data_IF_918279310797
#
_entry.id   IF_918279310797
#
_cell.length_a   1.000
_cell.length_b   1.000
_cell.length_c   1.000
_cell.angle_alpha   90.00
_cell.angle_beta   90.00
_cell.angle_gamma   90.00
#
_symmetry.space_group_name_H-M   'P 1'
#
loop_
_entity.id
_entity.type
_entity.pdbx_description
1 polymer ?
#
# COMPACT_ATOMS: atom_id res chain seq x y z
N UNK A 1 23.00 2.59 -9.69
CA UNK A 1 21.66 3.76 -8.95
C UNK A 1 20.84 2.89 -9.54
N UNK A 2 20.07 2.17 -8.91
CA UNK A 2 18.29 1.08 -9.41
C UNK A 2 17.24 2.40 -8.51
N UNK A 3 16.17 2.43 -9.24
CA UNK A 3 15.04 2.74 -8.82
C UNK A 3 14.30 1.52 -8.37
N UNK A 4 13.44 0.98 -7.21
CA UNK A 4 12.28 0.03 -7.09
C UNK A 4 11.29 0.72 -6.71
N UNK A 5 10.02 0.05 -7.34
CA UNK A 5 9.07 -0.05 -7.15
C UNK A 5 8.48 -0.98 -6.57
N UNK A 6 7.39 -1.24 -5.38
CA UNK A 6 6.85 -2.26 -4.93
C UNK A 6 5.50 -2.47 -4.68
N UNK A 7 4.76 -3.35 -4.83
CA UNK A 7 3.24 -2.94 -4.50
C UNK A 7 2.83 -4.76 -3.71
N UNK A 8 2.40 -4.69 -2.73
CA UNK A 8 1.52 -5.60 -1.63
C UNK A 8 0.85 -5.90 -1.70
N UNK A 9 0.59 -6.36 -2.76
CA UNK A 9 -1.37 -7.29 -3.07
C UNK A 9 -1.46 -8.65 -1.99
N UNK A 10 -2.27 -9.00 -1.97
CA UNK A 10 -3.43 -9.89 -1.64
C UNK A 10 -2.91 -11.03 -1.91
N UNK A 11 -2.64 -11.66 -2.65
CA UNK A 11 -1.73 -12.38 -3.38
C UNK A 11 -0.74 -12.44 -3.79
N UNK A 12 -0.06 -11.94 -4.06
CA UNK A 12 1.26 -11.27 -4.76
C UNK A 12 1.62 -10.21 -4.07
N UNK A 13 3.04 -10.07 -3.41
CA UNK A 13 4.00 -8.94 -4.20
C UNK A 13 4.85 -8.91 -5.30
N UNK A 14 4.92 -7.62 -5.70
CA UNK A 14 5.30 -7.54 -7.21
C UNK A 14 6.26 -6.74 -6.81
N UNK A 15 7.72 -6.79 -7.48
CA UNK A 15 8.53 -5.74 -7.50
C UNK A 15 9.30 -5.53 -9.05
N UNK A 16 9.83 -4.54 -8.91
CA UNK A 16 10.04 -3.78 -10.40
C UNK A 16 11.83 -2.60 -9.57
N UNK A 17 12.54 -3.41 -10.32
CA UNK A 17 14.12 -2.69 -10.48
C UNK A 17 14.16 -1.84 -11.80
N UNK A 18 14.57 -0.67 -12.09
CA UNK A 18 15.03 -0.30 -13.02
C UNK A 18 16.13 0.79 -12.53
N UNK A 19 17.41 0.32 -13.80
CA UNK A 19 18.74 1.03 -13.70
C UNK A 19 18.77 2.22 -14.65
N UNK A 20 19.70 2.97 -14.38
CA UNK A 20 20.36 4.39 -15.11
C UNK A 20 19.75 4.29 -16.36
N UNK A 21 20.37 3.02 -17.03
CA UNK A 21 20.01 3.28 -18.33
C UNK A 21 18.74 3.12 -18.91
N UNK A 22 17.68 2.41 -18.09
CA UNK A 22 16.24 2.32 -17.96
C UNK A 22 15.78 0.77 -18.57
N UNK A 23 17.00 -0.22 -17.78
CA UNK A 23 16.53 -1.23 -17.73
C UNK A 23 15.59 -1.76 -16.89
N UNK A 24 14.81 -2.95 -17.00
CA UNK A 24 13.69 -2.66 -16.05
C UNK A 24 14.33 -4.60 -15.97
N UNK A 25 13.96 -4.73 -14.44
CA UNK A 25 14.02 -6.01 -13.83
C UNK A 25 12.80 -6.35 -12.72
N UNK A 26 12.50 -7.73 -12.71
CA UNK A 26 10.82 -7.78 -12.38
C UNK A 26 10.99 -8.89 -11.38
N UNK A 27 10.89 -8.52 -10.01
CA UNK A 27 10.38 -9.90 -9.36
C UNK A 27 8.97 -10.00 -9.10
N UNK A 28 8.54 -11.17 -8.96
CA UNK A 28 6.87 -11.54 -7.91
C UNK A 28 6.93 -13.08 -7.29
N UNK A 29 6.86 -12.43 -6.02
CA UNK A 29 6.85 -13.70 -4.90
C UNK A 29 4.95 -13.69 -4.17
N UNK A 30 4.94 -14.92 -3.54
CA UNK A 30 3.65 -14.85 -3.03
C UNK A 30 3.60 -13.95 -1.83
N UNK A 31 2.28 -13.55 -1.47
CA UNK A 31 2.23 -12.31 -0.42
C UNK A 31 2.32 -13.34 0.73
N UNK A 32 2.79 -12.62 2.15
CA UNK A 32 2.40 -13.13 3.42
C UNK A 32 1.23 -12.25 4.09
N UNK A 33 0.23 -12.53 4.42
CA UNK A 33 -0.94 -11.59 4.94
C UNK A 33 -0.48 -11.89 6.06
N UNK A 34 0.33 -12.36 7.22
CA UNK A 34 0.38 -12.75 8.46
C UNK A 34 1.35 -11.77 8.76
N UNK A 35 2.23 -11.25 8.23
CA UNK A 35 3.44 -10.02 7.77
C UNK A 35 3.63 -10.00 6.27
N UNK A 36 3.51 -8.64 5.69
CA UNK A 36 4.09 -8.27 4.80
C UNK A 36 5.01 -8.12 4.93
N UNK A 37 5.98 -7.74 5.32
CA UNK A 37 7.59 -7.80 5.28
C UNK A 37 8.26 -8.94 5.38
N UNK A 38 7.75 -10.00 5.12
CA UNK A 38 8.30 -11.42 4.85
C UNK A 38 8.57 -10.99 3.20
N UNK A 39 7.00 -11.55 2.57
CA UNK A 39 6.74 -10.85 1.02
C UNK A 39 7.86 -9.61 0.54
N UNK A 40 7.80 -9.01 1.17
CA UNK A 40 8.74 -7.40 0.21
C UNK A 40 10.11 -8.11 0.35
N UNK A 41 10.95 -8.45 1.38
CA UNK A 41 11.96 -9.11 1.31
C UNK A 41 12.77 -10.43 0.66
N UNK A 42 11.78 -10.92 1.03
CA UNK A 42 12.17 -12.25 -0.05
C UNK A 42 12.10 -11.54 -1.45
N UNK A 43 10.85 -10.96 -2.48
CA UNK A 43 10.84 -9.92 -3.25
C UNK A 43 12.37 -9.32 -3.73
N UNK A 44 12.30 -8.35 -2.56
CA UNK A 44 14.06 -8.02 -2.99
C UNK A 44 14.94 -8.98 -3.32
N UNK A 45 15.18 -10.17 -2.87
CA UNK A 45 16.33 -11.16 -2.92
C UNK A 45 16.24 -11.99 -4.03
N UNK A 46 14.94 -12.24 -4.52
CA UNK A 46 14.81 -12.13 -5.87
C UNK A 46 14.98 -11.89 -6.73
N UNK A 47 14.79 -10.18 -6.72
CA UNK A 47 15.07 -9.01 -7.43
C UNK A 47 16.82 -9.16 -7.82
N UNK A 48 17.06 -8.76 -6.47
CA UNK A 48 19.38 -8.75 -6.70
C UNK A 48 19.45 -10.34 -7.23
N UNK A 49 19.04 -11.43 -6.70
CA UNK A 49 19.37 -12.51 -7.73
C UNK A 49 19.40 -12.63 -9.41
N UNK A 50 18.35 -11.96 -9.80
CA UNK A 50 18.28 -12.04 -10.96
C UNK A 50 18.91 -10.70 -11.69
N UNK A 51 19.33 -9.63 -10.88
CA UNK A 51 20.46 -9.01 -11.29
C UNK A 51 22.13 -9.43 -11.15
N UNK A 52 21.81 -10.97 -11.12
CA UNK A 52 23.50 -11.06 -10.51
C UNK A 52 24.34 -10.23 -9.04
N UNK A 53 23.45 -9.75 -8.14
CA UNK A 53 23.74 -9.07 -6.96
C UNK A 53 23.32 -9.83 -5.61
N UNK A 54 23.75 -9.55 -4.64
CA UNK A 54 23.69 -9.64 -3.18
C UNK A 54 22.50 -9.20 -2.72
N UNK A 55 21.28 -9.26 -2.02
CA UNK A 55 20.81 -8.03 -1.71
C UNK A 55 21.20 -6.64 -0.56
N UNK A 56 22.16 -6.73 -0.13
CA UNK A 56 22.72 -5.50 0.17
C UNK A 56 23.49 -4.90 -0.90
N UNK A 57 24.38 -5.61 -1.94
CA UNK A 57 24.75 -4.55 -2.76
C UNK A 57 23.73 -3.76 -3.43
N UNK A 58 22.46 -4.53 -4.25
CA UNK A 58 21.17 -3.98 -4.79
C UNK A 58 20.63 -2.52 -4.09
N UNK A 59 20.78 -2.75 -2.17
CA UNK A 59 20.09 -1.70 -1.53
C UNK A 59 21.35 -0.97 -1.50
N UNK A 60 22.38 -0.73 -1.46
CA UNK A 60 23.57 -0.18 -1.54
C UNK A 60 23.48 0.95 -2.66
N UNK A 61 22.84 0.05 -4.00
CA UNK A 61 23.15 0.61 -5.17
C UNK A 61 21.58 1.29 -5.60
N UNK A 62 20.81 1.54 -4.65
CA UNK A 62 19.74 2.19 -4.86
C UNK A 62 19.32 3.16 -4.34
N UNK A 63 19.07 4.17 -4.98
CA UNK A 63 18.35 5.66 -4.54
C UNK A 63 17.41 5.82 -4.06
N UNK A 64 16.27 5.28 -4.69
CA UNK A 64 14.58 5.25 -4.00
C UNK A 64 13.92 4.29 -4.41
N UNK A 65 13.35 3.77 -2.71
CA UNK A 65 12.42 2.89 -2.66
C UNK A 65 11.22 3.36 -2.94
N UNK A 66 9.56 2.52 -3.69
CA UNK A 66 8.22 3.57 -4.24
C UNK A 66 7.64 2.11 -3.36
N UNK A 67 7.07 2.38 -2.35
CA UNK A 67 6.11 1.12 -1.91
C UNK A 67 4.68 1.30 -1.78
N UNK A 68 4.06 0.79 -2.62
CA UNK A 68 2.73 0.75 -2.65
C UNK A 68 1.98 -0.46 -1.93
N UNK A 69 1.19 -0.56 -1.18
CA UNK A 69 0.18 -1.36 -0.74
C UNK A 69 -1.32 -1.24 -0.69
N UNK A 70 -1.89 -2.27 -0.79
CA UNK A 70 -3.45 -2.70 -0.84
C UNK A 70 -3.95 -3.15 0.69
N UNK A 71 -2.97 -3.05 1.28
CA UNK A 71 -3.49 -3.92 2.99
C UNK A 71 -4.15 -2.75 3.45
N UNK A 72 -3.75 -1.36 3.21
CA UNK A 72 -4.62 -0.54 4.40
C UNK A 72 -6.35 -0.55 3.69
N UNK A 73 -6.25 -0.65 2.27
CA UNK A 73 -8.23 -0.49 1.65
C UNK A 73 -8.47 -1.90 1.82
N UNK A 74 -7.84 -2.87 1.93
CA UNK A 74 -8.39 -3.81 2.30
C UNK A 74 -9.16 -4.29 3.89
N UNK A 75 -8.04 -3.95 4.69
CA UNK A 75 -8.61 -3.67 5.76
C UNK A 75 -9.36 -2.98 6.17
N UNK A 76 -9.87 -1.79 5.31
CA UNK A 76 -10.89 -0.87 5.17
C UNK A 76 -12.62 -1.94 4.97
N UNK A 77 -12.24 -2.40 3.82
CA UNK A 77 -13.66 -3.02 3.10
C UNK A 77 -13.55 -4.47 4.05
N UNK A 78 -12.80 -5.08 4.64
CA UNK A 78 -13.16 -6.26 5.20
C UNK A 78 -13.02 -5.93 7.09
N UNK A 79 -13.39 -4.94 6.84
CA UNK A 79 -13.61 -4.45 8.64
C UNK A 79 -12.60 -5.06 9.47
N UNK A 80 -11.27 -4.73 9.47
CA UNK A 80 -10.00 -5.84 9.97
C UNK A 80 -9.44 -4.54 10.71
N UNK A 81 -10.07 -3.24 10.73
CA UNK A 81 -9.37 -2.64 11.33
C UNK A 81 -9.57 -2.34 13.40
N UNK A 82 -8.61 -1.38 13.73
CA UNK A 82 -8.91 -1.33 14.95
C UNK A 82 -10.18 -0.77 16.27
N UNK A 83 -10.65 -1.81 16.82
CA UNK A 83 -11.51 -0.69 17.55
C UNK A 83 -11.18 0.86 18.08
N UNK A 84 -11.96 1.72 17.34
CA UNK A 84 -11.92 2.97 17.63
C UNK A 84 -12.92 3.66 18.19
N UNK A 85 -12.77 5.30 19.00
CA UNK A 85 -13.82 5.47 19.69
C UNK A 85 -13.65 7.30 18.81
N UNK A 86 -15.01 7.90 19.09
CA UNK A 86 -14.94 9.15 18.48
C UNK A 86 -15.57 9.83 19.24
N UNK A 87 -14.78 11.20 19.68
CA UNK A 87 -15.16 11.90 20.72
C UNK A 87 -15.61 12.91 20.04
N UNK A 88 -16.79 13.99 20.50
CA UNK A 88 -17.26 15.04 19.54
C UNK A 88 -17.68 15.93 20.71
N UNK A 89 -17.76 17.30 20.10
CA UNK A 89 -18.81 17.99 20.86
C UNK A 89 -20.56 17.72 21.39
N UNK A 90 -21.05 18.23 22.58
CA UNK A 90 -22.44 17.40 22.69
C UNK A 90 -23.22 17.94 21.50
N UNK A 91 -24.35 16.85 21.23
CA UNK A 91 -25.35 17.26 19.85
C UNK A 91 -24.43 16.74 18.60
N UNK A 92 -23.31 16.17 18.63
CA UNK A 92 -22.46 16.18 17.29
C UNK A 92 -22.20 14.62 16.82
N UNK A 93 -22.66 13.96 18.04
CA UNK A 93 -22.21 12.35 17.62
C UNK A 93 -22.39 11.46 16.09
N UNK A 94 -23.42 11.86 15.52
CA UNK A 94 -24.22 11.64 14.30
C UNK A 94 -23.36 12.39 13.19
N UNK A 95 -22.53 12.71 13.55
CA UNK A 95 -21.42 13.70 12.32
C UNK A 95 -21.13 12.72 10.96
N UNK A 96 -20.87 11.57 11.44
CA UNK A 96 -20.15 10.06 10.10
C UNK A 96 -20.99 9.95 9.66
N UNK A 97 -21.85 9.70 10.26
CA UNK A 97 -23.52 8.76 9.23
C UNK A 97 -24.08 10.27 8.54
N UNK A 98 -24.21 11.52 8.72
CA UNK A 98 -24.42 12.58 8.72
C UNK A 98 -23.56 13.09 6.82
N UNK A 99 -22.43 12.04 6.98
CA UNK A 99 -21.48 12.33 5.57
C UNK A 99 -21.31 13.83 5.16
N UNK A 100 -21.06 14.88 5.62
CA UNK A 100 -20.96 16.04 5.35
C UNK A 100 -20.13 16.25 4.29
N UNK A 101 -18.91 15.74 4.15
CA UNK A 101 -17.56 15.97 3.30
C UNK A 101 -18.22 15.68 1.86
N UNK A 102 -17.36 16.08 0.89
CA UNK A 102 -17.75 15.55 -0.76
C UNK A 102 -19.73 15.51 -1.23
N UNK A 103 -20.70 16.03 -0.38
CA UNK A 103 -21.71 16.31 -1.06
C UNK A 103 -21.47 17.68 -1.81
N UNK A 104 -22.26 17.30 -2.92
CA UNK A 104 -22.65 18.88 -3.77
C UNK A 104 -23.86 19.71 -3.29
N UNK A 105 -24.22 19.04 -2.77
CA UNK A 105 -25.20 19.93 -1.81
C UNK A 105 -25.22 19.57 -0.10
N UNK A 106 -24.65 20.17 0.73
CA UNK A 106 -24.36 19.67 2.11
C UNK A 106 -25.44 19.29 3.03
N UNK A 107 -26.63 20.50 2.99
CA UNK A 107 -27.69 20.31 3.46
C UNK A 107 -28.74 19.50 3.71
N UNK A 108 -28.79 18.78 1.97
CA UNK A 108 -29.80 17.90 1.48
C UNK A 108 -29.94 16.61 2.60
N UNK A 109 -30.78 16.35 3.10
CA UNK A 109 -30.71 15.06 3.60
C UNK A 109 -31.17 13.83 2.67
N UNK A 110 -31.74 14.40 1.28
CA UNK A 110 -32.20 13.16 0.76
C UNK A 110 -31.29 13.31 -0.58
N UNK A 111 -30.49 13.48 -0.66
CA UNK A 111 -29.28 13.20 -1.34
C UNK A 111 -29.11 11.79 -1.55
N UNK A 112 -29.44 11.00 -3.14
CA UNK A 112 -28.90 9.58 -3.06
C UNK A 112 -27.52 9.69 -3.03
N UNK A 113 -26.87 8.45 -2.21
CA UNK A 113 -25.42 7.61 -2.13
C UNK A 113 -24.82 7.70 -3.76
N UNK A 114 -23.41 8.45 -3.95
CA UNK A 114 -22.69 7.82 -5.14
C UNK A 114 -22.94 6.93 -5.52
#
# INVERSE_FOLDING_TARGET
MYRIGIDVGGTFTDLVAIDAGGLTTLAKVPSTPEDPSIGVIEGLSRLAERLGLDRAALLRDTDRIVHGTTVATNALLEHKGARLGLLTTEGHRDIVEMREGLKDDRYNLRMPPP
#
